data_IF_189989793521
#
_entry.id   IF_189989793521
#
_cell.length_a   1.000
_cell.length_b   1.000
_cell.length_c   1.000
_cell.angle_alpha   90.00
_cell.angle_beta   90.00
_cell.angle_gamma   90.00
#
_symmetry.space_group_name_H-M   'P 1'
#
loop_
_entity.id
_entity.type
_entity.pdbx_description
1 polymer ?
#
# COMPACT_ATOMS: atom_id res chain seq x y z
N UNK A 1 -28.34 5.33 4.63
CA UNK A 1 -27.15 6.43 5.46
C UNK A 1 -25.92 6.13 4.71
N UNK A 2 -24.43 6.90 4.25
CA UNK A 2 -23.41 5.99 3.99
C UNK A 2 -22.80 6.36 5.02
N UNK A 3 -22.28 4.98 5.28
CA UNK A 3 -21.15 5.01 6.79
C UNK A 3 -20.31 5.59 6.00
N UNK A 4 -19.34 5.91 6.92
CA UNK A 4 -18.24 6.57 6.69
C UNK A 4 -17.04 5.13 6.83
N UNK A 5 -15.98 5.47 5.65
CA UNK A 5 -15.33 4.08 5.48
C UNK A 5 -13.58 4.91 5.36
N UNK A 6 -12.61 4.29 6.08
CA UNK A 6 -11.37 4.71 5.92
C UNK A 6 -10.42 3.62 5.54
N UNK A 7 -10.30 3.71 4.12
CA UNK A 7 -9.21 2.35 3.56
C UNK A 7 -7.62 2.57 3.83
N UNK A 8 -6.96 1.54 4.49
CA UNK A 8 -6.00 1.44 4.30
C UNK A 8 -5.01 0.03 3.62
N UNK A 9 -3.93 0.88 3.23
CA UNK A 9 -2.93 -0.10 2.33
C UNK A 9 -2.10 -1.48 3.32
N UNK A 10 -2.00 -2.79 3.53
CA UNK A 10 -1.45 -3.15 4.14
C UNK A 10 -0.25 -3.63 3.18
N UNK A 11 1.26 -3.44 3.41
CA UNK A 11 2.29 -4.27 2.91
C UNK A 11 2.70 -5.23 3.45
N UNK A 12 2.50 -6.57 2.60
CA UNK A 12 2.75 -8.15 3.50
C UNK A 12 4.06 -8.07 2.68
N UNK A 13 4.51 -10.23 3.19
CA UNK A 13 5.40 -10.06 1.64
C UNK A 13 4.65 -12.24 2.07
N UNK A 14 5.15 -12.74 1.00
CA UNK A 14 4.89 -13.79 0.51
C UNK A 14 5.34 -15.01 1.44
N UNK A 15 6.73 -14.70 1.71
CA UNK A 15 7.60 -15.55 2.32
C UNK A 15 7.08 -15.94 4.09
N UNK A 16 6.69 -14.33 4.56
CA UNK A 16 6.11 -14.32 5.85
C UNK A 16 5.21 -14.98 6.02
N UNK A 17 4.15 -15.34 5.10
CA UNK A 17 2.85 -15.72 5.11
C UNK A 17 3.52 -17.58 4.43
N UNK A 18 3.85 -18.24 3.67
CA UNK A 18 4.13 -19.30 3.57
C UNK A 18 5.18 -20.18 4.79
N UNK A 19 5.84 -19.02 5.51
CA UNK A 19 6.22 -19.53 6.79
C UNK A 19 5.05 -19.94 8.41
N UNK A 20 4.33 -18.88 7.94
CA UNK A 20 3.16 -18.98 9.24
C UNK A 20 2.24 -19.93 8.95
N UNK A 21 2.13 -20.30 7.56
CA UNK A 21 0.93 -21.18 7.46
C UNK A 21 1.57 -22.52 6.48
N UNK A 22 3.04 -22.80 6.50
CA UNK A 22 4.03 -23.67 6.29
C UNK A 22 3.50 -24.51 4.95
N UNK A 23 3.23 -24.08 3.85
CA UNK A 23 2.79 -24.54 2.62
C UNK A 23 2.80 -23.07 1.35
N UNK A 24 3.42 -23.17 0.19
CA UNK A 24 3.59 -22.40 -0.72
C UNK A 24 2.65 -22.09 -1.46
N UNK A 25 2.47 -20.90 -1.87
CA UNK A 25 1.08 -20.02 -2.57
C UNK A 25 1.43 -20.25 -3.90
N UNK A 26 0.69 -20.75 -4.64
CA UNK A 26 0.76 -21.52 -6.10
C UNK A 26 0.43 -20.76 -6.73
N UNK A 27 -0.73 -20.02 -6.22
CA UNK A 27 -1.27 -19.33 -7.41
C UNK A 27 -2.05 -17.76 -6.88
N UNK A 28 -2.18 -16.73 -7.48
CA UNK A 28 -2.76 -15.97 -6.89
C UNK A 28 -4.33 -15.91 -6.07
N UNK A 29 -4.76 -17.04 -6.57
CA UNK A 29 -6.22 -17.28 -5.48
C UNK A 29 -5.66 -17.36 -4.14
N UNK A 30 -4.74 -18.88 -4.04
CA UNK A 30 -3.98 -19.38 -2.67
C UNK A 30 -3.36 -18.08 -2.13
N UNK A 31 -2.62 -17.02 -2.77
CA UNK A 31 -2.32 -15.91 -2.46
C UNK A 31 -3.35 -15.20 -1.46
N UNK A 32 -4.25 -14.36 -2.44
CA UNK A 32 -5.43 -13.53 -1.90
C UNK A 32 -5.84 -14.17 -0.72
N UNK A 33 -6.41 -15.43 -0.61
CA UNK A 33 -6.95 -16.14 0.54
C UNK A 33 -5.98 -16.29 2.07
N UNK A 34 -4.56 -16.65 1.70
CA UNK A 34 -3.67 -16.62 3.15
C UNK A 34 -3.25 -15.42 3.24
N UNK A 35 -3.12 -14.26 2.34
CA UNK A 35 -2.90 -12.76 2.62
C UNK A 35 -3.87 -12.24 3.25
N UNK A 36 -5.20 -12.28 2.93
CA UNK A 36 -6.28 -11.77 3.94
C UNK A 36 -6.43 -12.25 5.19
N UNK A 37 -6.67 -13.52 5.40
CA UNK A 37 -6.32 -14.32 6.47
C UNK A 37 -5.04 -13.85 7.71
N UNK A 38 -3.83 -13.79 6.55
CA UNK A 38 -2.93 -13.32 7.61
C UNK A 38 -2.80 -11.85 8.19
N UNK A 39 -3.52 -10.86 7.27
CA UNK A 39 -3.71 -9.81 7.48
C UNK A 39 -5.04 -9.35 8.72
N UNK A 40 -5.87 -10.46 8.55
CA UNK A 40 -6.85 -10.13 9.73
C UNK A 40 -6.37 -10.62 11.32
N UNK A 41 -5.41 -11.49 10.95
CA UNK A 41 -4.40 -11.98 12.39
C UNK A 41 -3.44 -10.81 12.95
N UNK A 42 -3.23 -10.08 12.44
CA UNK A 42 -1.66 -8.67 12.23
C UNK A 42 -2.72 -8.02 12.47
N UNK A 43 -3.97 -7.87 12.17
CA UNK A 43 -4.41 -6.56 12.35
C UNK A 43 -5.41 -6.73 13.63
N UNK A 44 -5.90 -7.55 13.79
CA UNK A 44 -6.95 -8.58 15.10
C UNK A 44 -8.29 -7.96 14.54
N UNK A 45 -9.10 -8.19 15.36
CA UNK A 45 -10.61 -8.30 15.74
C UNK A 45 -11.17 -7.16 16.06
N UNK A 46 -11.39 -6.32 15.31
CA UNK A 46 -12.45 -4.76 15.46
C UNK A 46 -14.35 -5.76 15.83
N UNK A 47 -14.63 -5.75 17.15
CA UNK A 47 -15.78 -5.34 16.76
C UNK A 47 -16.64 -4.29 16.18
N UNK A 48 -15.91 -3.17 16.37
CA UNK A 48 -16.26 -2.05 15.64
C UNK A 48 -14.92 -1.10 15.88
N UNK A 49 -14.89 -0.42 14.45
CA UNK A 49 -15.56 -0.53 13.30
C UNK A 49 -15.46 -1.72 12.24
N UNK A 50 -16.12 -2.29 11.94
CA UNK A 50 -16.36 -3.32 11.02
C UNK A 50 -14.78 -3.20 9.51
N UNK A 51 -14.00 -4.18 10.08
CA UNK A 51 -12.94 -4.27 8.78
C UNK A 51 -13.49 -5.85 7.49
N UNK A 52 -13.22 -4.56 6.39
CA UNK A 52 -13.68 -5.09 5.14
C UNK A 52 -12.13 -5.45 4.35
N UNK A 53 -11.83 -6.54 3.51
CA UNK A 53 -10.65 -6.65 2.84
C UNK A 53 -11.47 -6.55 1.13
N UNK A 54 -10.87 -5.70 0.27
CA UNK A 54 -11.42 -4.66 -0.77
C UNK A 54 -10.67 -5.54 -1.72
N UNK A 55 -9.27 -6.32 -1.57
CA UNK A 55 -8.22 -6.66 -2.46
C UNK A 55 -6.90 -7.07 -1.99
N UNK A 56 -6.56 -7.83 -3.49
CA UNK A 56 -4.85 -8.17 -3.90
C UNK A 56 -4.09 -7.60 -4.40
N UNK A 57 -3.02 -7.09 -4.25
CA UNK A 57 -1.69 -6.45 -5.42
C UNK A 57 -0.83 -7.29 -4.99
N UNK A 58 0.02 -8.29 -6.13
CA UNK A 58 1.26 -8.88 -6.10
C UNK A 58 2.45 -8.50 -7.08
N UNK A 59 3.41 -8.30 -6.22
CA UNK A 59 5.05 -7.88 -7.25
C UNK A 59 5.25 -9.62 -8.13
N UNK A 60 4.81 -10.19 -7.99
CA UNK A 60 4.85 -11.79 -7.77
C UNK A 60 4.11 -12.26 -9.04
N UNK A 61 2.75 -12.10 -9.45
CA UNK A 61 2.33 -12.62 -10.25
C UNK A 61 1.89 -10.41 -10.87
N UNK A 62 2.57 -9.64 -10.59
CA UNK A 62 2.49 -8.42 -11.38
C UNK A 62 0.77 -8.40 -11.80
N UNK A 63 0.31 -8.27 -11.09
CA UNK A 63 -1.67 -8.16 -10.57
C UNK A 63 -2.27 -7.78 -9.62
N UNK A 64 -3.66 -7.11 -10.18
CA UNK A 64 -4.23 -6.42 -8.71
C UNK A 64 -5.36 -7.03 -8.66
N UNK A 65 -7.00 -7.89 -7.96
CA UNK A 65 -7.75 -8.00 -8.13
C UNK A 65 -8.35 -7.30 -6.81
N UNK A 66 -9.58 -7.11 -6.63
CA UNK A 66 -10.16 -6.50 -6.09
C UNK A 66 -11.87 -7.43 -5.76
N UNK A 67 -11.81 -8.01 -4.84
CA UNK A 67 -12.91 -9.09 -4.67
C UNK A 67 -14.60 -8.25 -3.73
N UNK A 68 -14.24 -7.52 -2.80
CA UNK A 68 -15.23 -7.01 -2.27
C UNK A 68 -15.75 -6.19 -3.20
N UNK A 69 -17.63 -6.28 -2.79
CA UNK A 69 -18.19 -5.73 -4.16
C UNK A 69 -19.43 -4.78 -3.00
N UNK A 70 -19.13 -5.00 -2.04
CA UNK A 70 -19.89 -3.84 -1.27
C UNK A 70 -19.33 -2.58 -0.44
N UNK A 71 -17.85 -2.05 -0.41
CA UNK A 71 -17.25 -0.89 -0.20
C UNK A 71 -15.93 -1.01 -1.71
N UNK A 72 -15.58 0.25 -2.04
CA UNK A 72 -14.97 0.85 -3.19
C UNK A 72 -13.56 0.95 -2.28
N UNK A 73 -12.59 0.05 -3.46
CA UNK A 73 -11.43 0.01 -3.31
C UNK A 73 -10.99 1.57 -3.79
N UNK A 74 -9.98 2.37 -3.37
CA UNK A 74 -9.50 3.51 -3.33
C UNK A 74 -8.04 3.47 -4.48
N UNK A 75 -6.91 2.05 -4.34
CA UNK A 75 -5.93 2.03 -5.02
C UNK A 75 -5.97 0.90 -5.73
N UNK A 76 -6.79 -0.24 -5.35
CA UNK A 76 -6.82 -1.64 -6.40
C UNK A 76 -7.75 -1.71 -7.03
N UNK A 77 -7.34 -2.01 -8.79
CA UNK A 77 -8.27 -2.25 -9.83
C UNK A 77 -7.63 -3.50 -10.01
N UNK A 78 -8.93 -4.14 -10.68
CA UNK A 78 -8.95 -5.41 -11.52
C UNK A 78 -7.49 -5.22 -12.79
N UNK A 79 -6.65 -6.38 -12.40
CA UNK A 79 -5.91 -6.84 -13.30
C UNK A 79 -4.64 -5.33 -13.61
N UNK A 80 -4.40 -4.45 -12.89
CA UNK A 80 -3.60 -3.33 -12.79
C UNK A 80 -1.95 -4.14 -12.12
N UNK A 81 -0.91 -4.02 -12.85
CA UNK A 81 0.46 -4.33 -12.43
C UNK A 81 0.49 -3.46 -11.07
N UNK A 82 1.70 -4.32 -10.65
CA UNK A 82 2.10 -4.22 -9.06
C UNK A 82 2.30 -2.13 -9.20
N UNK A 83 3.20 -2.11 -10.30
CA UNK A 83 4.32 -1.20 -10.35
C UNK A 83 2.83 0.64 -10.24
N UNK A 84 1.87 -0.30 -11.25
CA UNK A 84 0.55 1.20 -11.16
C UNK A 84 -0.01 1.01 -9.75
N UNK A 85 -0.26 0.09 -9.13
CA UNK A 85 -1.12 -0.38 -7.92
C UNK A 85 -0.28 0.61 -6.82
N UNK A 86 1.18 0.80 -6.94
CA UNK A 86 1.97 1.69 -6.07
C UNK A 86 2.06 2.68 -6.62
N UNK A 87 2.07 3.01 -7.44
CA UNK A 87 1.88 4.43 -8.17
C UNK A 87 0.63 5.67 -8.29
N UNK A 88 -0.37 4.77 -7.71
CA UNK A 88 -1.68 5.50 -7.15
C UNK A 88 -1.39 5.81 -5.83
N UNK A 89 -1.35 4.63 -4.87
CA UNK A 89 -0.75 5.00 -3.48
C UNK A 89 -0.18 6.12 -3.39
N UNK A 90 1.10 6.22 -3.93
CA UNK A 90 2.18 7.43 -3.88
C UNK A 90 1.58 8.54 -4.28
N UNK A 91 0.54 8.48 -5.22
CA UNK A 91 0.13 10.17 -5.70
C UNK A 91 -1.06 10.53 -4.88
N UNK A 92 -1.88 9.49 -4.45
CA UNK A 92 -2.75 9.79 -3.27
C UNK A 92 -2.36 10.28 -1.92
N UNK A 93 -1.54 9.17 -1.43
CA UNK A 93 -0.78 9.51 -0.16
C UNK A 93 0.44 10.26 0.02
N UNK A 94 1.29 10.16 -1.08
CA UNK A 94 2.30 11.10 -0.86
C UNK A 94 2.46 12.62 -1.60
N UNK A 95 1.21 12.58 -2.73
CA UNK A 95 1.47 14.28 -3.68
C UNK A 95 2.79 13.46 -4.57
N UNK A 96 2.96 12.21 -4.75
CA UNK A 96 4.29 11.82 -5.93
C UNK A 96 3.47 11.83 -7.52
N UNK A 97 4.60 12.45 -7.96
CA UNK A 97 4.03 11.90 -9.54
C UNK A 97 3.90 10.41 -9.99
N UNK A 98 3.05 10.47 -10.29
CA UNK A 98 2.64 9.08 -10.59
C UNK A 98 3.24 8.27 -11.45
N UNK A 99 4.01 8.59 -12.91
CA UNK A 99 4.56 8.17 -13.26
C UNK A 99 6.35 8.18 -13.03
N UNK A 100 6.56 8.85 -12.65
CA UNK A 100 7.61 8.88 -11.87
C UNK A 100 8.09 7.67 -10.47
N UNK A 101 6.96 7.32 -9.79
CA UNK A 101 7.04 6.42 -8.70
C UNK A 101 6.97 5.20 -9.64
N UNK A 102 6.40 4.66 -10.43
CA UNK A 102 6.11 3.45 -11.52
C UNK A 102 6.96 3.60 -12.09
N UNK A 103 8.16 4.60 -13.07
CA UNK A 103 9.17 4.01 -13.31
C UNK A 103 10.32 3.54 -12.23
N UNK A 104 10.50 4.29 -11.07
CA UNK A 104 11.12 4.09 -10.01
C UNK A 104 10.82 2.25 -9.45
N UNK A 105 9.53 1.87 -9.27
CA UNK A 105 9.21 0.60 -8.76
C UNK A 105 10.06 -0.25 -10.38
N UNK A 106 9.83 0.00 -11.55
CA UNK A 106 10.26 -0.79 -12.07
C UNK A 106 12.18 -1.08 -12.58
N UNK A 107 12.35 0.31 -11.68
CA UNK A 107 13.76 0.00 -12.02
C UNK A 107 15.13 0.10 -10.80
N UNK A 108 14.32 0.10 -9.73
CA UNK A 108 15.14 0.65 -8.36
C UNK A 108 15.65 2.18 -8.30
N UNK A 109 15.66 2.84 -9.37
CA UNK A 109 16.98 4.18 -9.18
C UNK A 109 16.32 4.95 -8.74
N UNK A 110 16.68 4.91 -6.87
CA UNK A 110 16.51 5.91 -6.43
C UNK A 110 16.92 7.41 -6.35
N UNK A 111 18.00 7.50 -7.39
CA UNK A 111 18.53 9.11 -6.99
C UNK A 111 17.48 9.39 -8.38
N UNK A 112 17.40 8.43 -9.59
CA UNK A 112 15.86 9.34 -10.75
C UNK A 112 15.02 9.97 -9.66
N UNK A 113 14.51 9.20 -8.59
CA UNK A 113 13.14 9.24 -8.21
C UNK A 113 13.61 10.75 -7.22
N UNK A 114 14.73 10.40 -6.28
CA UNK A 114 14.69 12.06 -5.54
C UNK A 114 15.19 12.65 -6.45
N UNK A 115 15.68 12.83 -7.35
CA UNK A 115 16.00 14.05 -8.76
C UNK A 115 14.58 14.58 -8.93
N UNK A 116 13.68 13.68 -9.38
CA UNK A 116 12.20 14.03 -9.76
C UNK A 116 11.44 14.82 -9.03
N UNK A 117 11.49 14.48 -7.44
CA UNK A 117 10.67 14.78 -6.67
C UNK A 117 10.96 16.03 -6.36
N UNK A 118 12.32 16.26 -5.97
CA UNK A 118 12.84 17.61 -5.68
C UNK A 118 12.69 18.77 -6.72
N UNK A 119 12.35 18.42 -8.46
CA UNK A 119 12.03 19.52 -9.41
C UNK A 119 10.24 19.54 -8.68
N UNK A 120 9.82 18.67 -8.52
CA UNK A 120 8.23 18.47 -8.15
C UNK A 120 7.97 19.80 -6.77
N UNK A 121 8.89 19.03 -5.83
CA UNK A 121 8.90 19.72 -4.28
C UNK A 121 9.46 21.61 -4.84
N UNK A 122 9.79 21.71 -6.04
CA UNK A 122 10.29 22.81 -6.30
C UNK A 122 9.39 23.84 -6.46
N UNK A 123 8.75 23.66 -7.72
CA UNK A 123 7.36 23.68 -8.16
C UNK A 123 6.50 24.21 -7.19
N UNK A 124 6.27 22.96 -6.21
CA UNK A 124 4.92 23.14 -5.25
C UNK A 124 5.02 24.45 -3.98
N UNK A 125 6.60 24.55 -3.77
CA UNK A 125 7.41 25.88 -2.70
C UNK A 125 6.69 27.01 -4.06
N UNK A 126 6.56 27.13 -5.08
CA UNK A 126 7.04 27.88 -5.84
C UNK A 126 4.92 28.89 -5.89
N UNK A 127 4.18 27.37 -5.76
CA UNK A 127 3.04 27.58 -6.17
C UNK A 127 2.48 27.59 -4.55
N UNK A 128 2.96 27.36 -3.60
CA UNK A 128 2.36 28.03 -1.76
C UNK A 128 1.70 27.20 -1.58
N UNK A 129 2.14 25.28 -1.92
CA UNK A 129 1.09 24.51 -1.82
C UNK A 129 1.97 23.24 -1.00
N UNK A 130 2.43 23.83 0.34
CA UNK A 130 3.21 23.36 1.30
C UNK A 130 2.53 22.34 1.78
N UNK A 131 1.49 21.63 2.11
CA UNK A 131 0.87 20.75 1.96
C UNK A 131 1.13 19.27 1.89
N UNK A 132 1.18 19.99 0.15
CA UNK A 132 1.82 18.66 -0.38
C UNK A 132 3.19 18.50 -0.75
N UNK A 133 4.03 19.57 -0.17
CA UNK A 133 6.00 19.29 -0.53
C UNK A 133 5.98 18.53 0.89
N UNK A 134 4.92 18.68 2.43
CA UNK A 134 5.16 18.05 2.94
C UNK A 134 4.59 16.38 3.19
N UNK A 135 3.55 16.08 2.56
CA UNK A 135 3.16 14.87 1.94
C UNK A 135 4.39 14.06 1.54
N UNK A 136 4.93 14.53 0.62
CA UNK A 136 6.20 14.43 -0.34
C UNK A 136 6.96 14.14 0.33
N UNK A 137 7.75 14.91 0.85
CA UNK A 137 8.83 14.54 2.13
C UNK A 137 8.65 13.57 2.96
N UNK A 138 7.32 13.49 3.72
CA UNK A 138 7.53 12.08 4.81
C UNK A 138 7.38 10.87 3.67
N UNK A 139 6.44 10.88 2.51
CA UNK A 139 6.70 9.85 1.35
C UNK A 139 8.07 9.40 1.21
N UNK A 140 9.37 10.06 0.80
CA UNK A 140 10.31 9.88 0.86
C UNK A 140 11.01 9.86 2.02
N UNK A 141 10.90 9.94 3.02
CA UNK A 141 11.46 9.66 4.54
C UNK A 141 10.82 8.06 4.44
N UNK A 142 9.81 7.51 4.45
CA UNK A 142 8.76 6.29 4.68
C UNK A 142 9.84 5.12 3.78
N UNK A 143 10.41 5.82 2.37
CA UNK A 143 11.19 4.62 1.50
C UNK A 143 12.67 4.03 2.44
N UNK A 144 13.08 4.71 3.15
CA UNK A 144 14.04 4.47 3.67
C UNK A 144 13.65 3.25 5.30
N UNK A 145 12.77 3.41 5.42
CA UNK A 145 12.18 2.50 6.75
C UNK A 145 11.62 1.39 5.88
N UNK A 146 10.16 1.18 5.13
CA UNK A 146 9.62 0.41 4.51
C UNK A 146 10.33 -0.06 2.80
N UNK A 147 11.21 0.40 2.57
CA UNK A 147 11.91 0.34 1.01
C UNK A 147 11.23 0.85 0.16
N UNK A 148 9.77 1.06 0.19
CA UNK A 148 8.29 1.51 -0.26
C UNK A 148 8.38 3.03 -0.15
N UNK A 149 7.62 3.72 -0.73
CA UNK A 149 7.09 5.31 -0.38
C UNK A 149 5.91 5.13 0.17
N UNK A 150 5.57 6.35 0.74
CA UNK A 150 4.40 6.03 1.96
C UNK A 150 3.91 5.17 3.15
N UNK A 151 4.15 3.89 2.99
CA UNK A 151 4.36 2.90 4.11
C UNK A 151 5.02 3.25 5.19
N UNK A 152 4.00 3.61 6.50
CA UNK A 152 4.78 3.63 7.66
C UNK A 152 4.50 2.40 8.67
N UNK A 153 5.73 2.05 9.65
CA UNK A 153 5.36 0.88 10.47
C UNK A 153 3.97 0.85 11.04
N UNK A 154 3.82 -0.72 11.28
CA UNK A 154 2.81 -1.04 11.83
C UNK A 154 2.16 -0.60 12.91
N UNK A 155 3.14 -0.43 14.23
CA UNK A 155 2.63 0.85 15.11
C UNK A 155 1.89 1.55 15.05
N UNK A 156 1.74 2.47 13.97
CA UNK A 156 1.20 3.44 13.41
C UNK A 156 -0.16 2.70 12.99
N UNK A 157 -0.56 1.98 12.76
CA UNK A 157 -1.75 1.40 12.04
C UNK A 157 -3.09 1.40 12.84
N UNK A 158 -3.98 2.25 12.90
CA UNK A 158 -5.33 2.51 13.44
C UNK A 158 -6.39 2.60 12.78
N UNK A 159 -7.67 1.88 12.94
CA UNK A 159 -9.06 1.93 12.51
C UNK A 159 -9.58 3.31 12.25
N UNK A 160 -9.04 4.49 12.76
CA UNK A 160 -9.74 5.50 12.57
C UNK A 160 -8.51 6.62 11.56
N UNK A 161 -8.98 7.54 11.11
CA UNK A 161 -8.03 8.68 10.85
C UNK A 161 -8.17 9.02 9.28
N UNK A 162 -7.09 9.33 8.46
CA UNK A 162 -7.55 9.20 6.78
C UNK A 162 -6.90 7.79 6.56
N UNK A 163 -7.09 8.17 5.18
CA UNK A 163 -6.58 6.67 4.60
C UNK A 163 -5.13 6.79 4.33
N UNK A 164 -4.36 5.19 4.83
CA UNK A 164 -2.86 5.78 5.09
C UNK A 164 -2.19 4.17 4.73
N UNK A 165 -1.37 4.32 4.17
CA UNK A 165 -0.47 2.51 3.65
C UNK A 165 0.90 2.17 5.04
N UNK A 166 0.47 1.39 5.55
CA UNK A 166 1.02 0.07 6.52
C UNK A 166 1.67 -0.86 6.17
N UNK A 167 3.67 -0.82 6.56
CA UNK A 167 4.47 -2.18 6.36
C UNK A 167 3.93 -2.76 7.48
N UNK A 168 3.46 -3.69 7.54
CA UNK A 168 3.11 -5.46 8.45
C UNK A 168 4.51 -6.23 8.35
N UNK A 169 5.43 -5.99 7.40
CA UNK A 169 6.35 -7.14 7.32
C UNK A 169 7.43 -6.57 8.76
N UNK A 170 7.90 -8.28 9.13
CA UNK A 170 8.61 -8.30 10.40
C UNK A 170 9.98 -8.00 9.71
N UNK A 171 10.43 -8.17 8.38
CA UNK A 171 11.62 -7.92 7.36
C UNK A 171 11.57 -7.70 6.08
N UNK A 172 12.30 -6.90 5.25
CA UNK A 172 11.98 -6.80 3.85
C UNK A 172 12.74 -8.15 3.06
N UNK A 173 12.38 -8.84 2.67
CA UNK A 173 12.79 -10.05 1.97
C UNK A 173 13.31 -9.61 0.72
N UNK A 174 13.23 -8.59 0.13
CA UNK A 174 13.53 -7.78 -1.10
C UNK A 174 12.13 -8.21 -2.28
N UNK A 175 12.75 -7.35 -3.15
CA UNK A 175 11.86 -7.70 -4.38
C UNK A 175 11.54 -8.99 -4.85
N UNK A 176 10.02 -9.24 -5.45
CA UNK A 176 9.57 -10.20 -6.44
C UNK A 176 8.46 -11.36 -5.22
N UNK A 177 8.37 -10.65 -4.31
CA UNK A 177 7.59 -11.85 -3.51
C UNK A 177 6.68 -10.37 -1.91
N UNK A 178 6.38 -9.04 -2.15
CA UNK A 178 5.32 -8.36 -2.03
C UNK A 178 4.21 -8.63 -2.32
N UNK A 179 3.32 -8.03 -1.09
CA UNK A 179 1.66 -8.24 -1.49
C UNK A 179 1.38 -6.94 -0.80
N UNK A 180 0.07 -6.56 -1.48
CA UNK A 180 -0.76 -5.52 -0.86
C UNK A 180 -2.02 -5.77 -0.63
N UNK A 181 -2.29 -6.21 0.71
CA UNK A 181 -3.97 -5.93 0.85
C UNK A 181 -4.46 -4.81 1.10
N UNK A 182 -5.53 -4.14 0.19
CA UNK A 182 -6.39 -3.03 0.77
C UNK A 182 -7.57 -3.20 1.37
N UNK A 183 -7.90 -2.82 2.67
CA UNK A 183 -8.79 -2.74 3.69
C UNK A 183 -9.60 -1.66 3.83
N UNK A 184 -10.78 -1.89 4.28
CA UNK A 184 -11.48 -0.63 4.66
C UNK A 184 -12.29 -0.91 6.26
N UNK A 185 -11.91 0.12 7.04
CA UNK A 185 -12.63 0.27 8.40
C UNK A 185 -14.20 0.92 8.32
N UNK A 186 -15.03 0.56 8.62
CA UNK A 186 -16.30 1.35 8.22
C UNK A 186 -17.23 1.11 9.73
N UNK A 187 -17.74 2.22 9.14
CA UNK A 187 -18.26 3.10 10.63
C UNK A 187 -19.86 3.12 10.33
N UNK A 188 -20.47 2.19 10.27
CA UNK A 188 -21.67 2.18 10.38
C UNK A 188 -22.90 3.10 11.61
#
# INVERSE_FOLDING_TARGET
>A
MGGIYTNKALLLDEREIEAAYGYKLESFDDLYDAATEFAETEVGDYEYPMSSYLGCSSERFDTSEVRCYDQRSSWLEQGEAWAQTLGKIAEDLGSLDRRVTEAFFRTGDRQALISAVSEQATKLISDESFIQVRQMMTALENINEAGLPCFRGTQHLTAGGDDDAHDLRDRDWGAGTRVIIEMAFVWE
#
